data_IF_284806695185
#
_entry.id   IF_284806695185
#
_cell.length_a   1.000
_cell.length_b   1.000
_cell.length_c   1.000
_cell.angle_alpha   90.00
_cell.angle_beta   90.00
_cell.angle_gamma   90.00
#
_symmetry.space_group_name_H-M   'P 1'
#
loop_
_entity.id
_entity.type
_entity.pdbx_description
1 polymer ?
#
# COMPACT_ATOMS: atom_id res chain seq x y z
N UNK A 1 -4.04 7.95 -10.92
CA UNK A 1 -4.43 7.14 -9.56
C UNK A 1 -3.43 7.34 -8.23
N UNK A 2 -3.63 7.47 -7.23
CA UNK A 2 -2.80 7.37 -5.73
C UNK A 2 -2.75 6.09 -5.30
N UNK A 3 -1.65 5.76 -5.39
CA UNK A 3 -0.71 4.39 -5.23
C UNK A 3 0.04 4.56 -4.29
N UNK A 4 -0.36 3.48 -3.10
CA UNK A 4 1.01 3.25 -2.00
C UNK A 4 1.54 1.95 -2.06
N UNK A 5 2.50 2.37 -2.36
CA UNK A 5 3.68 1.10 -1.85
C UNK A 5 4.03 0.74 -0.78
N UNK A 6 3.73 -0.45 -0.07
CA UNK A 6 4.05 -0.97 1.16
C UNK A 6 5.47 -1.00 1.48
N UNK A 7 5.95 -1.30 2.85
CA UNK A 7 7.39 -0.95 2.96
C UNK A 7 8.04 -2.39 1.94
N UNK A 8 7.78 -3.02 1.93
CA UNK A 8 8.11 -4.53 0.99
C UNK A 8 8.34 -4.78 -0.23
N UNK A 9 7.77 -3.37 -0.82
CA UNK A 9 7.56 -3.42 -2.11
C UNK A 9 8.34 -2.52 -2.64
N UNK A 10 9.42 -3.11 -4.21
CA UNK A 10 10.57 -2.92 -4.55
C UNK A 10 10.34 -1.65 -5.58
N UNK A 11 10.67 -0.35 -4.51
CA UNK A 11 10.77 0.95 -5.42
C UNK A 11 11.05 0.89 -6.91
N UNK A 12 11.89 -0.10 -7.19
CA UNK A 12 12.05 0.05 -9.00
C UNK A 12 11.12 -0.34 -9.71
N UNK A 13 10.43 -0.51 -9.53
CA UNK A 13 9.06 -1.02 -9.79
C UNK A 13 8.36 0.26 -10.69
N UNK A 14 8.30 1.32 -9.70
CA UNK A 14 7.37 2.70 -9.62
C UNK A 14 7.24 2.85 -11.16
N UNK A 15 8.47 3.16 -12.09
CA UNK A 15 8.28 3.29 -13.42
C UNK A 15 7.24 2.78 -14.16
N UNK A 16 7.01 1.57 -13.99
CA UNK A 16 5.69 0.60 -14.84
C UNK A 16 4.07 1.15 -14.45
N UNK A 17 4.32 2.27 -13.00
CA UNK A 17 3.08 2.96 -12.86
C UNK A 17 2.99 4.44 -13.32
N UNK A 18 3.60 4.94 -14.94
CA UNK A 18 3.72 6.18 -15.67
C UNK A 18 1.99 6.47 -15.24
N UNK A 19 2.35 7.64 -14.95
CA UNK A 19 0.94 8.58 -15.33
C UNK A 19 -0.09 8.32 -13.80
N UNK A 20 0.83 7.55 -12.82
CA UNK A 20 -0.07 7.39 -11.56
C UNK A 20 0.94 8.19 -10.13
N UNK A 21 1.01 8.56 -9.08
CA UNK A 21 1.11 9.13 -8.24
C UNK A 21 1.71 8.11 -7.36
N UNK A 22 2.81 7.52 -7.14
CA UNK A 22 2.89 6.61 -6.18
C UNK A 22 3.96 7.28 -4.73
N UNK A 23 3.27 6.84 -3.66
CA UNK A 23 3.73 7.02 -2.58
C UNK A 23 4.44 5.88 -1.92
N UNK A 24 5.16 5.85 -0.94
CA UNK A 24 6.00 4.82 -0.16
C UNK A 24 5.24 5.15 1.63
N UNK A 25 5.12 3.53 1.70
CA UNK A 25 4.89 3.52 3.36
C UNK A 25 5.64 4.41 4.54
N UNK A 26 6.99 4.14 3.96
CA UNK A 26 8.21 4.92 4.43
C UNK A 26 8.11 6.25 4.45
N UNK A 27 7.76 7.24 3.34
CA UNK A 27 7.38 8.49 2.98
C UNK A 27 6.26 8.95 3.80
N UNK A 28 5.47 8.38 4.26
CA UNK A 28 4.45 8.66 5.41
C UNK A 28 4.67 8.43 6.43
N UNK A 29 5.62 7.56 6.84
CA UNK A 29 6.19 7.70 8.19
C UNK A 29 5.48 6.00 9.03
N UNK A 30 4.66 5.13 7.79
CA UNK A 30 3.74 4.17 8.15
C UNK A 30 5.10 2.49 7.47
N UNK A 31 6.05 2.52 7.43
CA UNK A 31 6.51 1.85 7.43
C UNK A 31 6.63 0.76 8.97
N UNK A 32 5.93 1.29 10.09
CA UNK A 32 5.94 0.07 11.15
C UNK A 32 4.30 -0.14 11.60
N UNK A 33 3.35 0.24 10.58
CA UNK A 33 2.16 -0.10 10.02
C UNK A 33 1.66 -1.76 9.73
N UNK A 34 0.97 -3.10 10.60
CA UNK A 34 0.25 -3.81 9.71
C UNK A 34 0.09 -3.75 8.59
N UNK A 35 -0.34 -4.43 8.22
CA UNK A 35 -0.59 -4.72 6.71
C UNK A 35 -2.43 -4.25 6.53
N UNK A 36 -3.01 -4.78 7.85
CA UNK A 36 -4.15 -4.07 7.84
C UNK A 36 -4.66 -2.94 8.29
N UNK A 37 -3.50 -2.20 9.26
CA UNK A 37 -3.29 -0.49 9.95
C UNK A 37 -2.84 -0.03 8.53
N UNK A 38 -2.11 -0.49 7.61
CA UNK A 38 -1.55 0.20 6.24
C UNK A 38 -2.34 0.28 5.47
N UNK A 39 -3.50 -0.84 4.88
CA UNK A 39 -4.49 -0.97 4.18
C UNK A 39 -5.75 0.06 4.74
N UNK A 40 -6.39 0.21 5.89
CA UNK A 40 -7.39 1.25 6.53
C UNK A 40 -6.21 2.95 6.49
N UNK A 41 -5.44 3.10 6.58
CA UNK A 41 -4.61 4.18 6.36
C UNK A 41 -4.42 4.91 5.22
N UNK A 42 -4.18 3.70 4.50
CA UNK A 42 -4.53 4.36 2.68
C UNK A 42 -5.49 4.49 2.22
N UNK A 43 -6.96 4.05 2.84
CA UNK A 43 -8.20 3.71 2.51
C UNK A 43 -8.42 5.65 2.71
N UNK A 44 -8.23 5.55 4.27
CA UNK A 44 -8.74 7.04 4.82
C UNK A 44 -7.95 8.06 4.31
N UNK A 45 -6.27 8.03 4.01
CA UNK A 45 -5.87 8.92 3.52
C UNK A 45 -6.35 9.08 1.54
N UNK A 46 -7.02 8.24 1.08
CA UNK A 46 -7.37 8.58 -0.29
C UNK A 46 -6.84 7.58 -1.30
N UNK A 47 -5.63 7.17 -0.45
CA UNK A 47 -5.19 5.77 -2.03
C UNK A 47 -6.08 5.18 -2.85
N UNK A 48 -6.14 4.31 -3.56
CA UNK A 48 -6.80 4.01 -4.63
C UNK A 48 -6.47 2.50 -4.83
N UNK A 49 -5.28 2.49 -4.81
CA UNK A 49 -4.08 0.84 -4.80
C UNK A 49 -3.32 1.11 -4.02
N UNK A 50 -3.38 -0.12 -2.94
CA UNK A 50 -1.97 -0.64 -2.08
C UNK A 50 -1.32 -1.46 -3.26
N UNK A 51 -0.36 -1.45 -3.28
CA UNK A 51 0.65 -2.77 -3.93
C UNK A 51 1.71 -3.18 -2.72
N UNK A 52 1.70 -4.59 -2.78
CA UNK A 52 2.43 -5.33 -1.74
C UNK A 52 2.85 -6.52 -1.65
N UNK A 53 4.08 -6.89 -2.16
CA UNK A 53 4.55 -8.24 -2.37
C UNK A 53 3.71 -9.55 -0.97
N UNK A 54 3.18 -8.81 -0.26
CA UNK A 54 2.73 -9.69 0.92
C UNK A 54 1.65 -10.66 0.09
N UNK A 55 1.83 -11.77 -0.20
CA UNK A 55 0.27 -12.62 -0.64
C UNK A 55 -0.63 -13.08 0.43
N UNK A 56 -0.27 -12.82 1.73
CA UNK A 56 -0.77 -13.31 2.75
C UNK A 56 -2.28 -12.16 3.06
N UNK A 57 -1.86 -10.70 2.60
CA UNK A 57 -2.56 -9.87 3.17
C UNK A 57 -4.52 -10.01 2.77
N UNK A 58 -4.24 -10.98 1.98
CA UNK A 58 -6.22 -11.18 1.73
C UNK A 58 -6.61 -12.13 2.68
N UNK A 59 -5.49 -13.06 3.29
CA UNK A 59 -6.10 -13.99 4.84
C UNK A 59 -5.97 -12.88 6.12
N UNK A 60 -5.26 -12.15 6.03
CA UNK A 60 -5.01 -11.29 6.94
C UNK A 60 -6.07 -10.14 7.46
N UNK A 61 -6.95 -9.67 6.44
CA UNK A 61 -8.50 -8.83 6.36
C UNK A 61 -9.17 -9.86 7.03
N UNK A 62 -10.27 -9.74 7.71
CA UNK A 62 -11.44 -10.01 7.57
C UNK A 62 -12.16 -9.36 7.04
N UNK A 63 -12.21 -9.30 5.62
CA UNK A 63 -13.20 -8.93 4.91
C UNK A 63 -14.72 -9.88 5.00
N UNK A 64 -15.38 -9.52 5.78
CA UNK A 64 -16.53 -9.70 6.00
C UNK A 64 -17.22 -8.65 5.43
N UNK A 65 -18.04 -8.62 4.43
CA UNK A 65 -18.83 -7.44 3.62
C UNK A 65 -19.89 -6.86 4.42
#
# INVERSE_FOLDING_TARGET
MLVLFDQSTPVPIRPSLKGHTVETAWQRGWDKLKNGDLLRAAEEAGFEVLVTPDKNIRYQQNLEN
#
